data_IF_457540228612
#
_entry.id   IF_457540228612
#
_cell.length_a   1.000
_cell.length_b   1.000
_cell.length_c   1.000
_cell.angle_alpha   90.00
_cell.angle_beta   90.00
_cell.angle_gamma   90.00
#
_symmetry.space_group_name_H-M   'P 1'
#
loop_
_entity.id
_entity.type
_entity.pdbx_description
1 polymer ?
#
# COMPACT_ATOMS: atom_id res chain seq x y z
N UNK A 1 1.72 15.03 36.37
CA UNK A 1 0.50 14.87 35.92
C UNK A 1 0.94 14.19 34.46
N UNK A 2 0.34 13.07 33.99
CA UNK A 2 0.98 11.94 33.25
C UNK A 2 -0.48 11.24 32.61
N UNK A 3 -1.53 11.45 32.09
CA UNK A 3 -2.27 10.69 31.67
C UNK A 3 -1.72 9.80 30.89
N UNK A 4 -2.14 7.75 31.49
CA UNK A 4 -2.04 6.66 31.06
C UNK A 4 -3.04 6.67 29.70
N UNK A 5 -3.28 6.55 28.54
CA UNK A 5 -4.53 5.62 28.01
C UNK A 5 -4.06 4.34 27.92
N UNK A 6 -4.17 3.51 29.18
CA UNK A 6 -4.80 2.32 28.97
C UNK A 6 -5.93 2.22 27.86
N UNK A 7 -5.67 1.06 26.82
CA UNK A 7 -6.70 0.84 26.37
C UNK A 7 -6.62 -1.13 25.82
N UNK A 8 -7.50 -1.49 27.08
CA UNK A 8 -7.94 -2.60 28.01
C UNK A 8 -9.32 -3.53 27.02
N UNK A 9 -8.65 -3.78 25.60
CA UNK A 9 -10.07 -4.61 25.05
C UNK A 9 -8.86 -5.92 24.51
N UNK A 10 -8.69 -7.26 25.42
CA UNK A 10 -8.83 -8.51 25.39
C UNK A 10 -10.02 -9.43 25.01
N UNK A 11 -9.96 -9.41 23.99
CA UNK A 11 -10.88 -11.02 23.56
C UNK A 11 -10.57 -11.16 22.20
N UNK A 12 -10.47 -12.71 22.63
CA UNK A 12 -9.87 -13.29 21.44
C UNK A 12 -11.15 -13.85 20.33
N UNK A 13 -10.78 -13.59 19.14
CA UNK A 13 -11.72 -14.18 18.35
C UNK A 13 -10.97 -14.36 17.12
N UNK A 14 -10.32 -16.04 16.77
CA UNK A 14 -8.96 -16.94 16.42
C UNK A 14 -10.15 -16.59 14.56
N UNK A 15 -9.42 -15.72 14.15
CA UNK A 15 -9.82 -15.20 12.72
C UNK A 15 -8.90 -14.16 11.86
N UNK A 16 -7.93 -14.70 11.15
CA UNK A 16 -7.48 -14.53 10.27
C UNK A 16 -6.16 -12.94 10.42
N UNK A 17 -4.93 -13.25 11.39
CA UNK A 17 -3.87 -11.93 11.37
C UNK A 17 -3.41 -10.72 11.02
N UNK A 18 -3.89 -10.94 10.07
CA UNK A 18 -3.33 -8.76 9.15
C UNK A 18 -2.70 -8.14 10.45
N UNK A 19 -1.62 -8.19 11.13
CA UNK A 19 -2.00 -6.89 11.94
C UNK A 19 -1.70 -5.62 11.21
N UNK A 20 -2.24 -4.22 11.71
CA UNK A 20 -1.95 -3.06 11.66
C UNK A 20 -0.63 -3.14 12.45
N UNK A 21 0.13 -2.37 11.88
CA UNK A 21 1.55 -2.11 12.81
C UNK A 21 1.77 -0.46 12.71
N UNK A 22 2.34 0.04 13.38
CA UNK A 22 2.88 0.96 12.79
C UNK A 22 4.09 1.20 12.25
N UNK A 23 5.07 0.58 13.02
CA UNK A 23 6.53 0.66 12.37
C UNK A 23 6.83 -0.53 11.68
N UNK A 24 7.56 -0.56 10.62
CA UNK A 24 8.27 -1.39 9.60
C UNK A 24 9.89 -1.54 10.29
N UNK A 25 10.14 -2.99 10.30
CA UNK A 25 11.53 -3.41 10.44
C UNK A 25 12.89 -2.68 9.32
N UNK A 26 13.72 -2.48 9.36
CA UNK A 26 14.69 -1.45 8.58
C UNK A 26 15.14 -2.50 7.31
N UNK A 27 15.28 -3.54 8.03
CA UNK A 27 15.94 -5.15 7.14
C UNK A 27 15.23 -5.53 5.97
N UNK A 28 13.54 -5.56 6.39
CA UNK A 28 12.66 -5.99 6.06
C UNK A 28 11.86 -4.72 4.92
N UNK A 29 12.25 -3.33 5.08
CA UNK A 29 11.72 -2.40 4.40
C UNK A 29 12.82 -2.17 3.13
N UNK A 30 14.05 -2.61 3.44
CA UNK A 30 14.99 -2.07 2.16
C UNK A 30 14.62 -3.91 1.58
N UNK A 31 14.43 -4.98 1.90
CA UNK A 31 14.60 -6.08 0.92
C UNK A 31 13.24 -5.98 0.31
N UNK A 32 11.83 -5.68 0.86
CA UNK A 32 10.77 -5.74 0.68
C UNK A 32 10.37 -4.42 -0.74
N UNK A 33 11.24 -3.27 -0.38
CA UNK A 33 10.46 -2.68 -1.16
C UNK A 33 11.58 -1.96 -2.54
N UNK A 34 12.79 -2.72 -2.12
CA UNK A 34 13.84 -2.57 -3.11
C UNK A 34 13.27 -2.70 -4.92
N UNK A 35 13.05 -1.41 -5.48
CA UNK A 35 12.57 -1.85 -6.84
C UNK A 35 13.41 -2.96 -8.17
N UNK A 36 13.69 -3.49 -7.53
CA UNK A 36 14.71 -4.12 -8.60
C UNK A 36 13.90 -4.91 -9.87
N UNK A 37 14.15 -5.42 -10.68
CA UNK A 37 13.26 -5.81 -11.98
C UNK A 37 12.88 -7.39 -11.80
N UNK A 38 13.73 -8.30 -11.47
CA UNK A 38 14.44 -9.91 -10.71
C UNK A 38 14.40 -9.50 -9.60
N UNK A 39 13.30 -10.15 -8.49
CA UNK A 39 13.69 -10.94 -7.53
C UNK A 39 13.11 -11.96 -7.00
N UNK A 40 13.31 -13.04 -6.51
CA UNK A 40 13.13 -14.58 -6.02
C UNK A 40 13.33 -14.43 -4.46
N UNK A 41 11.80 -14.91 -4.17
CA UNK A 41 11.87 -14.87 -2.58
C UNK A 41 11.22 -14.10 -1.99
N UNK A 42 10.55 -13.18 -2.84
CA UNK A 42 9.69 -11.88 -2.14
C UNK A 42 8.03 -11.85 -2.84
N UNK A 43 7.33 -12.95 -1.94
CA UNK A 43 6.39 -13.43 -2.22
C UNK A 43 5.70 -12.92 -1.03
N UNK A 44 5.52 -11.71 -0.75
CA UNK A 44 5.12 -11.26 0.27
C UNK A 44 4.77 -9.60 -0.04
N UNK A 45 3.49 -9.16 -0.38
CA UNK A 45 3.32 -7.82 -0.71
C UNK A 45 3.38 -7.41 1.01
N UNK A 46 4.20 -5.36 1.03
CA UNK A 46 4.01 -4.84 2.18
C UNK A 46 3.10 -3.49 1.20
N UNK A 47 2.29 -2.91 2.47
CA UNK A 47 1.42 -2.17 1.78
C UNK A 47 1.01 -0.97 3.54
N UNK A 48 1.94 0.41 3.24
CA UNK A 48 1.74 1.27 3.79
C UNK A 48 0.59 2.29 3.26
N UNK A 49 0.11 2.57 4.58
CA UNK A 49 -1.59 3.43 3.83
C UNK A 49 -1.36 4.88 4.66
N UNK A 50 -2.24 5.91 4.08
CA UNK A 50 -2.44 6.92 4.87
C UNK A 50 -3.93 7.25 4.06
N UNK A 51 -4.49 7.18 5.40
CA UNK A 51 -6.37 7.74 5.26
C UNK A 51 -6.46 8.93 5.72
N UNK A 52 -7.08 9.95 4.75
CA UNK A 52 -7.35 11.70 5.25
C UNK A 52 -8.81 11.69 5.15
N UNK A 53 -9.41 11.58 6.11
CA UNK A 53 -11.37 11.63 6.01
C UNK A 53 -11.23 12.95 6.00
N UNK A 54 -10.99 13.98 6.03
CA UNK A 54 -10.88 15.96 5.01
C UNK A 54 -11.40 16.69 6.42
N UNK A 55 -11.37 15.94 7.85
CA UNK A 55 -11.67 16.34 8.98
C UNK A 55 -10.67 16.47 9.67
N UNK A 56 -10.02 17.63 9.91
CA UNK A 56 -8.49 17.89 10.89
C UNK A 56 -8.54 17.42 12.41
N UNK A 57 -9.66 17.06 12.65
CA UNK A 57 -9.76 17.11 13.99
C UNK A 57 -9.90 15.71 14.29
N UNK A 58 -9.47 14.27 13.57
CA UNK A 58 -9.48 12.82 13.51
C UNK A 58 -7.91 12.83 13.09
N UNK A 59 -7.15 13.24 12.89
CA UNK A 59 -5.58 13.45 12.49
C UNK A 59 -5.78 12.27 11.10
N UNK A 60 -4.41 12.25 10.68
CA UNK A 60 -3.99 11.55 9.39
C UNK A 60 -3.80 10.12 10.03
N UNK A 61 -4.93 8.94 9.41
CA UNK A 61 -4.74 7.70 10.09
C UNK A 61 -3.98 7.28 8.83
N UNK A 62 -2.58 6.51 9.48
CA UNK A 62 -0.98 5.74 9.05
C UNK A 62 -1.17 3.90 9.51
N UNK A 63 -0.67 3.61 8.93
CA UNK A 63 -0.10 2.44 9.20
C UNK A 63 0.69 1.17 8.10
N UNK A 64 0.93 -0.02 8.65
CA UNK A 64 1.15 -0.58 7.21
C UNK A 64 0.47 -2.31 7.38
N UNK A 65 0.27 -3.12 6.46
CA UNK A 65 -0.11 -4.25 6.31
C UNK A 65 1.19 -4.94 5.63
N UNK A 66 0.82 -6.57 5.86
CA UNK A 66 1.36 -7.60 5.53
C UNK A 66 0.84 -8.42 4.91
N UNK A 67 0.98 -9.07 3.89
CA UNK A 67 0.08 -10.47 3.26
C UNK A 67 0.72 -11.53 3.80
N UNK A 68 -0.29 -11.80 4.20
CA UNK A 68 -0.54 -13.56 4.92
C UNK A 68 -0.69 -14.45 3.95
N UNK A 69 0.93 -15.53 3.74
CA UNK A 69 0.76 -16.54 2.61
C UNK A 69 -0.38 -17.19 2.46
N UNK A 70 -1.53 -17.65 3.50
CA UNK A 70 -2.24 -18.49 3.54
C UNK A 70 -4.24 -17.96 3.39
N UNK A 71 -4.01 -16.32 3.37
CA UNK A 71 -5.24 -15.65 3.57
C UNK A 71 -5.30 -14.86 2.38
N UNK A 72 -6.20 -13.27 2.66
CA UNK A 72 -6.71 -12.25 2.60
C UNK A 72 -5.11 -11.15 2.08
N UNK A 73 -5.42 -10.81 0.53
CA UNK A 73 -3.93 -10.15 0.46
C UNK A 73 -4.22 -9.12 0.94
N UNK A 74 -3.01 -8.31 1.23
CA UNK A 74 -3.06 -6.68 1.93
C UNK A 74 -3.91 -5.66 1.83
N UNK A 75 -4.19 -6.11 0.63
CA UNK A 75 -5.36 -4.50 -0.39
C UNK A 75 -6.85 -4.69 0.34
N UNK A 76 -7.01 -5.58 0.39
CA UNK A 76 -8.32 -6.36 1.08
C UNK A 76 -8.74 -6.71 2.22
N UNK A 77 -7.67 -6.90 3.12
CA UNK A 77 -7.30 -6.77 4.45
C UNK A 77 -7.57 -5.16 4.71
N UNK A 78 -7.02 -4.51 4.08
CA UNK A 78 -6.85 -3.06 4.25
C UNK A 78 -8.61 -2.44 4.49
N UNK A 79 -9.43 -2.73 3.19
CA UNK A 79 -10.66 -2.58 3.45
C UNK A 79 -11.79 -3.30 4.90
N UNK A 80 -11.29 -3.82 5.26
CA UNK A 80 -11.81 -5.03 5.86
C UNK A 80 -11.74 -4.33 7.66
N UNK A 81 -10.35 -4.20 8.32
CA UNK A 81 -9.69 -4.07 8.67
C UNK A 81 -9.17 -2.68 9.39
N UNK A 82 -8.96 -1.75 8.34
CA UNK A 82 -7.86 -0.28 8.42
C UNK A 82 -9.20 0.54 8.04
N UNK A 83 -10.51 0.23 7.63
CA UNK A 83 -11.42 1.22 6.93
C UNK A 83 -12.67 0.12 7.42
N UNK A 84 -12.75 -0.19 8.64
CA UNK A 84 -14.45 -0.99 8.82
C UNK A 84 -15.06 -0.08 8.99
N UNK A 85 -15.18 1.18 9.31
CA UNK A 85 -16.16 1.98 9.94
C UNK A 85 -16.47 2.94 8.54
N UNK A 86 -16.60 2.55 6.93
CA UNK A 86 -16.79 3.40 6.18
C UNK A 86 -18.06 4.23 6.47
N UNK A 87 -17.98 5.69 6.45
CA UNK A 87 -19.47 6.75 6.33
C UNK A 87 -19.26 6.99 4.90
N UNK A 88 -20.50 6.99 4.35
CA UNK A 88 -20.97 7.52 3.48
C UNK A 88 -20.59 8.93 2.69
N UNK A 89 -21.60 9.80 4.30
CA UNK A 89 -20.69 11.39 4.36
C UNK A 89 -19.88 11.39 4.53
N UNK A 90 -18.73 11.19 4.92
CA UNK A 90 -16.95 11.31 4.56
C UNK A 90 -16.94 11.14 3.18
N UNK A 91 -15.25 12.47 3.04
CA UNK A 91 -14.87 12.07 2.15
C UNK A 91 -13.32 11.10 2.35
N UNK A 92 -12.53 10.44 1.95
CA UNK A 92 -11.29 9.96 2.33
C UNK A 92 -10.24 9.82 0.63
N UNK A 93 -9.53 10.25 1.22
CA UNK A 93 -8.16 10.55 0.64
C UNK A 93 -7.15 8.88 0.90
N UNK A 94 -7.05 8.22 0.19
CA UNK A 94 -6.15 7.14 0.59
C UNK A 94 -5.20 7.14 -0.58
N UNK A 95 -3.96 7.20 0.46
CA UNK A 95 -2.69 6.52 -0.30
C UNK A 95 -2.41 5.46 0.01
N UNK A 96 -1.30 4.54 -0.43
CA UNK A 96 -0.79 3.06 -0.50
C UNK A 96 0.54 3.17 -1.32
N UNK A 97 1.33 3.21 -0.17
CA UNK A 97 2.76 2.84 -0.26
C UNK A 97 2.97 1.06 -1.11
N UNK A 98 3.17 0.62 -1.65
CA UNK A 98 2.94 -0.67 -1.84
C UNK A 98 4.17 -1.79 -2.52
N UNK A 99 4.95 -2.40 -1.85
CA UNK A 99 6.16 -3.33 -2.26
C UNK A 99 5.93 -3.76 -3.67
N UNK A 100 4.76 -4.18 -4.40
CA UNK A 100 4.66 -4.50 -5.35
C UNK A 100 3.14 -3.95 -5.54
N UNK A 101 2.75 -4.16 -7.01
CA UNK A 101 1.73 -3.55 -7.76
C UNK A 101 0.56 -4.82 -7.12
N UNK A 102 -0.90 -4.55 -7.44
CA UNK A 102 -2.12 -5.32 -6.84
C UNK A 102 -1.76 -6.57 -8.33
N UNK A 103 -2.13 -8.08 -7.92
CA UNK A 103 -2.22 -8.85 -8.59
C UNK A 103 -3.89 -9.07 -9.63
N UNK A 104 -4.30 -9.64 -10.72
CA UNK A 104 -5.60 -9.45 -11.05
C UNK A 104 -6.79 -9.09 -10.02
N UNK A 105 -7.06 -10.19 -9.42
CA UNK A 105 -7.54 -10.79 -8.06
C UNK A 105 -7.99 -9.70 -7.31
N UNK A 106 -6.59 -8.60 -7.15
CA UNK A 106 -6.58 -7.33 -6.22
C UNK A 106 -7.14 -6.43 -7.01
N UNK A 107 -6.92 -6.30 -8.10
CA UNK A 107 -7.35 -5.23 -9.24
C UNK A 107 -8.47 -5.33 -9.06
N UNK A 108 -9.09 -6.14 -9.41
CA UNK A 108 -10.59 -6.62 -9.86
C UNK A 108 -11.63 -5.65 -8.25
N UNK A 109 -10.96 -6.74 -6.90
CA UNK A 109 -11.75 -6.08 -5.90
C UNK A 109 -11.48 -4.56 -5.94
N UNK A 110 -10.20 -3.97 -5.25
CA UNK A 110 -10.33 -2.12 -5.49
C UNK A 110 -10.84 -1.45 -6.77
N UNK A 111 -11.22 -2.02 -7.40
CA UNK A 111 -12.25 -1.75 -8.77
C UNK A 111 -13.44 -1.38 -8.42
N UNK A 112 -13.52 -2.55 -7.75
CA UNK A 112 -15.42 -2.60 -7.75
C UNK A 112 -15.78 -1.92 -6.21
N UNK A 113 -14.49 -1.78 -5.36
CA UNK A 113 -14.53 -0.77 -4.40
C UNK A 113 -14.81 0.51 -4.35
N UNK A 114 -14.04 1.10 -5.34
CA UNK A 114 -14.13 2.22 -6.30
C UNK A 114 -15.62 2.47 -6.86
N UNK A 115 -16.06 1.63 -7.45
CA UNK A 115 -16.76 1.73 -8.33
C UNK A 115 -18.28 2.09 -7.55
N UNK A 116 -18.48 1.03 -6.26
CA UNK A 116 -19.41 1.42 -4.77
C UNK A 116 -19.28 2.61 -4.21
N UNK A 117 -18.09 2.72 -4.08
CA UNK A 117 -17.69 3.88 -2.56
C UNK A 117 -17.28 5.07 -3.29
N UNK A 118 -17.97 5.80 -4.56
CA UNK A 118 -17.52 7.39 -4.94
C UNK A 118 -17.13 8.45 -4.21
N UNK A 119 -17.00 8.24 -2.86
CA UNK A 119 -16.41 9.14 -1.93
C UNK A 119 -15.14 8.93 -1.31
N UNK A 120 -14.28 7.82 -2.00
CA UNK A 120 -13.14 7.43 -1.92
C UNK A 120 -12.52 7.86 -2.82
N UNK A 121 -11.36 8.32 -2.88
CA UNK A 121 -9.78 9.07 -4.01
C UNK A 121 -8.52 7.91 -3.30
N UNK A 122 -8.61 6.82 -4.39
CA UNK A 122 -7.32 5.85 -4.13
C UNK A 122 -6.50 6.19 -4.81
N UNK A 123 -5.08 6.71 -4.03
CA UNK A 123 -4.15 6.44 -5.52
C UNK A 123 -2.69 5.33 -4.50
N UNK A 124 -2.47 4.59 -5.65
CA UNK A 124 -1.84 3.96 -5.02
C UNK A 124 0.05 4.18 -5.63
N UNK A 125 0.71 3.81 -4.92
CA UNK A 125 2.30 4.36 -5.13
C UNK A 125 2.98 2.38 -5.29
N UNK A 126 3.22 1.91 -6.39
CA UNK A 126 3.90 0.66 -6.19
C UNK A 126 5.38 0.89 -6.32
N UNK A 127 6.38 0.07 -5.59
CA UNK A 127 8.00 -0.08 -5.61
C UNK A 127 7.89 -0.78 -7.23
N UNK A 128 7.45 -1.81 -7.38
CA UNK A 128 7.37 -2.73 -8.48
C UNK A 128 6.14 -3.03 -9.54
N UNK A 129 6.04 -3.64 -10.11
CA UNK A 129 5.38 -3.89 -11.06
C UNK A 129 4.75 -5.77 -11.25
N UNK A 130 4.20 -6.30 -10.45
CA UNK A 130 3.79 -8.00 -10.23
C UNK A 130 3.42 -7.87 -11.84
N UNK A 131 4.50 -9.19 -11.81
CA UNK A 131 4.06 -10.00 -13.29
C UNK A 131 3.71 -8.97 -14.27
N UNK A 132 3.95 -7.83 -14.38
CA UNK A 132 3.56 -6.73 -15.62
C UNK A 132 3.83 -7.59 -17.15
N UNK A 133 4.38 -8.39 -17.73
CA UNK A 133 4.66 -9.04 -18.90
C UNK A 133 2.84 -9.56 -19.17
N UNK A 134 2.09 -10.39 -18.42
CA UNK A 134 1.27 -11.20 -18.30
C UNK A 134 0.32 -10.23 -18.76
N UNK A 135 -0.73 -10.81 -19.82
CA UNK A 135 -1.76 -9.67 -20.58
C UNK A 135 -2.92 -9.54 -19.54
N UNK A 136 -3.32 -10.64 -18.59
CA UNK A 136 -4.62 -10.94 -17.47
C UNK A 136 -4.02 -9.49 -16.18
N UNK A 137 -2.64 -9.28 -16.05
CA UNK A 137 -2.32 -8.55 -15.00
C UNK A 137 -2.35 -7.03 -15.44
N UNK A 138 -2.02 -6.49 -16.71
CA UNK A 138 -2.20 -5.51 -17.57
C UNK A 138 -3.98 -5.06 -17.80
N UNK A 139 -4.50 -6.00 -18.11
CA UNK A 139 -6.01 -6.13 -17.66
C UNK A 139 -6.66 -5.45 -16.38
N UNK A 140 -6.13 -6.33 -15.41
CA UNK A 140 -6.66 -5.52 -14.15
C UNK A 140 -5.61 -4.26 -13.89
N UNK A 141 -4.99 -3.99 -13.66
CA UNK A 141 -4.14 -2.34 -13.69
C UNK A 141 -4.86 -1.32 -14.74
N UNK A 142 -5.32 -1.91 -15.83
CA UNK A 142 -6.40 -0.89 -16.73
C UNK A 142 -7.33 -0.93 -15.39
N UNK A 143 -8.15 -1.84 -15.48
CA UNK A 143 -9.68 -1.85 -14.53
C UNK A 143 -9.68 -1.53 -13.73
N UNK A 144 -8.54 -1.17 -12.51
CA UNK A 144 -8.06 -0.35 -11.60
C UNK A 144 -8.25 1.00 -11.77
N UNK A 145 -7.24 1.59 -12.75
CA UNK A 145 -7.28 2.72 -13.51
C UNK A 145 -8.47 3.76 -13.88
N UNK A 146 -9.16 2.85 -15.09
CA UNK A 146 -10.66 3.38 -15.24
C UNK A 146 -11.44 3.35 -14.22
N UNK A 147 -11.30 2.71 -13.02
CA UNK A 147 -12.23 2.63 -11.86
C UNK A 147 -11.85 4.11 -11.07
N UNK A 148 -10.57 4.63 -11.72
CA UNK A 148 -10.66 5.92 -11.13
C UNK A 148 -9.67 5.99 -10.15
N UNK A 149 -8.63 5.21 -9.92
CA UNK A 149 -7.57 4.69 -9.10
C UNK A 149 -6.23 5.71 -10.00
N UNK A 150 -5.57 6.67 -8.69
CA UNK A 150 -4.20 7.09 -9.20
C UNK A 150 -3.22 6.06 -9.49
N UNK A 151 -2.50 5.31 -9.93
CA UNK A 151 -1.66 3.98 -10.20
C UNK A 151 -0.62 4.75 -10.22
N UNK A 152 -0.06 4.69 -10.00
CA UNK A 152 2.15 5.21 -10.12
C UNK A 152 2.87 4.40 -9.65
N UNK A 153 4.34 4.10 -10.07
CA UNK A 153 5.35 3.90 -9.28
C UNK A 153 6.01 4.41 -8.60
N UNK A 154 6.80 4.13 -7.51
CA UNK A 154 7.63 4.91 -6.54
C UNK A 154 9.11 5.80 -7.01
N UNK A 155 8.57 6.41 -7.05
CA UNK A 155 9.97 7.51 -7.47
C UNK A 155 10.90 7.71 -6.44
N UNK A 156 12.09 8.09 -6.18
CA UNK A 156 13.34 8.10 -5.69
C UNK A 156 12.64 8.67 -4.19
N UNK A 157 12.03 10.37 -4.19
CA UNK A 157 11.57 10.67 -2.73
C UNK A 157 10.89 9.83 -1.96
N UNK A 158 9.60 9.44 -2.84
CA UNK A 158 8.60 8.57 -2.54
C UNK A 158 8.93 7.23 -1.34
N UNK A 159 10.55 6.79 -1.78
CA UNK A 159 10.81 5.60 -0.94
C UNK A 159 11.46 6.49 0.31
N UNK A 160 11.98 7.48 0.59
CA UNK A 160 12.24 8.26 1.31
C UNK A 160 11.52 8.80 1.80
N UNK A 161 10.28 9.14 1.15
CA UNK A 161 9.18 9.33 2.51
C UNK A 161 8.67 8.08 2.81
N UNK A 162 8.73 7.44 2.79
CA UNK A 162 8.14 5.92 3.13
C UNK A 162 8.73 5.22 4.44
N UNK A 163 10.20 5.90 3.66
CA UNK A 163 11.26 5.35 5.24
C UNK A 163 10.45 6.02 6.53
N UNK A 164 11.02 7.71 6.20
CA UNK A 164 10.50 8.33 7.36
C UNK A 164 9.22 8.09 7.97
N UNK A 165 8.59 7.72 7.11
CA UNK A 165 6.58 7.82 7.50
C UNK A 165 6.65 6.21 8.06
N UNK A 166 7.19 5.35 8.16
CA UNK A 166 6.80 3.97 7.92
C UNK A 166 7.78 3.07 8.74
N UNK A 167 8.94 3.93 9.02
CA UNK A 167 10.16 2.35 9.25
C UNK A 167 10.64 2.39 10.31
N UNK A 168 11.23 1.79 11.60
CA UNK A 168 12.02 2.43 12.80
C UNK A 168 13.18 2.53 12.50
N UNK A 169 13.46 3.70 11.72
CA UNK A 169 14.59 4.14 11.21
C UNK A 169 15.43 4.73 12.21
N UNK A 170 15.17 5.24 13.21
CA UNK A 170 16.32 5.92 14.17
C UNK A 170 16.76 7.45 14.09
N UNK A 171 16.03 7.85 13.12
CA UNK A 171 16.50 9.24 12.44
C UNK A 171 17.50 9.03 11.63
N UNK A 172 18.08 7.75 11.10
CA UNK A 172 18.87 7.30 9.96
C UNK A 172 18.18 7.54 8.44
N UNK A 173 18.80 8.34 7.56
CA UNK A 173 18.27 8.61 6.20
C UNK A 173 17.94 7.06 5.38
N UNK A 174 17.75 6.85 4.59
CA UNK A 174 17.58 5.90 3.63
C UNK A 174 18.45 6.03 2.60
N UNK A 175 19.53 5.47 2.62
CA UNK A 175 20.76 5.60 1.63
C UNK A 175 19.76 4.47 0.58
N UNK A 176 19.62 4.77 -0.46
CA UNK A 176 18.79 4.10 -1.74
C UNK A 176 19.83 3.43 -2.39
N UNK A 177 19.28 2.10 -3.26
CA UNK A 177 20.00 1.60 -3.88
C UNK A 177 20.63 2.30 -5.17
N UNK A 178 21.58 1.96 -5.53
CA UNK A 178 22.39 2.29 -6.59
C UNK A 178 21.60 2.45 -8.12
N UNK A 179 20.73 1.93 -8.37
CA UNK A 179 19.96 1.30 -9.78
C UNK A 179 18.49 2.16 -9.27
N UNK A 180 18.61 2.70 -8.70
CA UNK A 180 16.90 2.98 -7.77
C UNK A 180 16.37 4.07 -9.16
N UNK A 181 16.49 4.79 -9.27
CA UNK A 181 16.39 5.77 -10.54
C UNK A 181 15.37 5.31 -11.79
N UNK A 182 16.57 4.60 -12.35
CA UNK A 182 16.96 4.12 -13.80
C UNK A 182 15.61 2.77 -13.50
N UNK A 183 15.56 2.02 -12.40
CA UNK A 183 14.26 1.02 -12.42
C UNK A 183 13.02 1.88 -12.28
N UNK A 184 12.66 3.11 -11.90
CA UNK A 184 11.71 4.16 -11.36
C UNK A 184 11.12 4.14 -12.96
N UNK A 185 12.22 4.59 -13.81
CA UNK A 185 12.00 5.25 -14.82
C UNK A 185 11.45 4.20 -15.79
N UNK A 186 12.35 3.29 -15.71
CA UNK A 186 11.67 1.73 -16.49
C UNK A 186 10.20 1.12 -16.38
N UNK A 187 10.00 1.22 -14.97
CA UNK A 187 8.83 0.76 -14.24
C UNK A 187 7.89 1.90 -14.61
N UNK A 188 8.40 3.34 -14.81
CA UNK A 188 7.35 4.40 -15.26
C UNK A 188 7.12 4.09 -16.67
N UNK A 189 7.76 4.11 -17.48
CA UNK A 189 7.11 3.78 -18.35
C UNK A 189 6.64 2.57 -18.57
N UNK A 190 6.86 1.43 -18.73
CA UNK A 190 6.42 0.00 -18.74
C UNK A 190 4.65 0.48 -18.43
N UNK A 191 4.40 1.05 -16.78
CA UNK A 191 2.84 1.71 -16.56
C UNK A 191 2.12 2.36 -17.23
N UNK A 192 2.99 3.27 -17.92
CA UNK A 192 2.06 4.68 -18.98
C UNK A 192 1.88 3.49 -20.23
N UNK A 193 2.43 2.89 -20.20
CA UNK A 193 2.08 1.91 -21.94
C UNK A 193 1.12 0.85 -21.52
N UNK A 194 1.42 0.40 -20.22
CA UNK A 194 -0.08 -0.43 -19.99
C UNK A 194 -1.53 0.27 -19.91
N UNK A 195 -1.09 1.32 -19.27
CA UNK A 195 -2.57 2.17 -19.04
C UNK A 195 -2.88 3.44 -19.83
N UNK A 196 -2.07 3.09 -21.33
CA UNK A 196 -2.74 3.47 -22.06
C UNK A 196 -4.55 3.43 -22.83
#
# INVERSE_FOLDING_TARGET
PSVKCENEYANVSLISSVYCRDRIDPHIFKFQFKNVEYSSGRNKTFLCYLVDKGNTADGLLRGYLEDEHTGSHAEEAFFTQCLPHYDPALKYTITWYVSSSPCTACAEKIAEVLKARKNIKLSIFAARLFEWEEAEIQAGLRALHAAGCKLRVMKPLDFSYTWDTFVENEDQPLNLWEDCKENYEYYHEKLADILQ
#
